data_IF_904979806139
#
_entry.id   IF_904979806139
#
_cell.length_a   1.000
_cell.length_b   1.000
_cell.length_c   1.000
_cell.angle_alpha   90.00
_cell.angle_beta   90.00
_cell.angle_gamma   90.00
#
_symmetry.space_group_name_H-M   'P 1'
#
loop_
_entity.id
_entity.type
_entity.pdbx_description
1 polymer ?
#
# COMPACT_ATOMS: atom_id res chain seq x y z
N UNK A 1 13.19 10.37 -11.24
CA UNK A 1 12.46 10.23 -10.42
C UNK A 1 12.59 8.86 -10.22
N UNK A 2 12.81 8.85 -9.82
CA UNK A 2 13.22 8.34 -9.70
C UNK A 2 12.45 7.96 -8.70
N UNK A 3 12.51 8.13 -8.17
CA UNK A 3 11.76 8.15 -7.54
C UNK A 3 11.75 6.95 -7.32
N UNK A 4 12.03 6.36 -5.98
CA UNK A 4 12.13 5.23 -5.14
C UNK A 4 10.59 5.54 -5.44
N UNK A 5 9.89 4.73 -5.83
CA UNK A 5 8.35 4.07 -5.80
C UNK A 5 7.93 3.14 -4.72
N UNK A 6 7.39 3.63 -3.87
CA UNK A 6 6.68 2.61 -2.64
C UNK A 6 5.99 1.35 -3.19
N UNK A 7 5.53 1.26 -4.44
CA UNK A 7 5.04 0.39 -4.83
C UNK A 7 5.18 0.22 -5.89
N UNK A 8 5.05 -0.92 -6.56
CA UNK A 8 5.47 -1.12 -7.90
C UNK A 8 3.80 -0.76 -8.88
N UNK A 9 4.25 -0.23 -10.12
CA UNK A 9 2.85 -0.59 -11.10
C UNK A 9 1.91 0.61 -10.54
N UNK A 10 0.84 -0.18 -11.06
CA UNK A 10 -0.16 1.22 -10.42
C UNK A 10 -0.63 1.25 -9.11
N UNK A 11 -0.28 0.57 -7.82
CA UNK A 11 -0.43 0.38 -6.95
C UNK A 11 0.69 1.97 -6.25
N UNK A 12 1.83 1.99 -7.04
CA UNK A 12 2.52 3.24 -6.80
C UNK A 12 2.33 4.27 -6.93
N UNK A 13 0.46 4.62 -7.78
CA UNK A 13 0.25 5.63 -8.64
C UNK A 13 -1.48 5.73 -8.26
N UNK A 14 -1.54 5.10 -7.09
CA UNK A 14 -2.78 4.97 -6.60
C UNK A 14 -3.29 6.88 -6.21
N UNK A 15 -4.01 7.24 -6.43
CA UNK A 15 -4.50 8.55 -5.93
C UNK A 15 -4.96 8.42 -4.53
N UNK A 16 -5.12 9.23 -3.39
CA UNK A 16 -5.44 8.59 -2.24
C UNK A 16 -6.44 8.29 -1.96
N UNK A 17 -7.73 8.71 -2.40
CA UNK A 17 -8.96 8.04 -2.49
C UNK A 17 -9.12 6.34 -3.09
N UNK A 18 -7.97 6.30 -4.13
CA UNK A 18 -8.22 5.07 -4.31
C UNK A 18 -8.05 3.79 -3.33
N UNK A 19 -6.49 4.55 -2.97
CA UNK A 19 -5.38 3.87 -2.02
C UNK A 19 -6.48 3.65 -0.97
N UNK A 20 -7.07 4.18 -0.28
CA UNK A 20 -8.19 3.96 0.69
C UNK A 20 -9.11 3.12 0.35
N UNK A 21 -9.81 3.13 -0.67
CA UNK A 21 -10.75 2.36 -1.14
C UNK A 21 -9.81 1.00 -1.21
N UNK A 22 -8.87 0.81 -1.83
CA UNK A 22 -8.29 -1.00 -1.99
C UNK A 22 -7.79 -0.89 -0.24
N UNK A 23 -7.14 -0.04 0.27
CA UNK A 23 -7.17 -0.99 1.62
C UNK A 23 -7.53 -1.39 2.22
N UNK A 24 -8.96 -0.59 2.15
CA UNK A 24 -10.37 -0.85 2.90
C UNK A 24 -10.73 -2.36 2.28
N UNK A 25 -10.82 -2.72 1.15
CA UNK A 25 -10.79 -4.13 0.27
C UNK A 25 -10.02 -5.10 0.89
N UNK A 26 -8.85 -4.75 0.78
CA UNK A 26 -7.89 -5.93 1.36
C UNK A 26 -8.05 -6.42 2.51
N UNK A 27 -8.81 -5.61 3.15
CA UNK A 27 -8.87 -6.41 4.89
C UNK A 27 -7.80 -6.95 5.29
N UNK A 28 -6.68 -6.18 5.49
CA UNK A 28 -5.87 -6.62 5.63
C UNK A 28 -5.40 -6.49 7.64
N UNK A 29 -6.20 -5.70 8.30
CA UNK A 29 -6.40 -5.94 9.91
C UNK A 29 -5.62 -4.82 10.34
N UNK A 30 -5.95 -4.71 11.76
CA UNK A 30 -5.71 -3.20 12.24
C UNK A 30 -4.43 -3.02 11.38
N UNK A 31 -3.06 -3.91 12.14
CA UNK A 31 -1.84 -3.60 12.19
C UNK A 31 -1.39 -3.50 10.74
N UNK A 32 -1.83 -4.07 10.08
CA UNK A 32 -1.27 -4.08 8.84
C UNK A 32 -1.94 -2.80 7.70
N UNK A 33 -3.20 -2.74 8.24
CA UNK A 33 -3.65 -1.69 7.75
C UNK A 33 -3.36 -0.24 7.90
N UNK A 34 -2.32 -0.42 9.06
CA UNK A 34 -1.65 1.10 9.56
C UNK A 34 -0.93 1.19 8.78
N UNK A 35 0.33 0.42 8.52
CA UNK A 35 1.11 -0.07 8.01
C UNK A 35 1.22 0.44 6.17
N UNK A 36 0.09 0.11 5.56
CA UNK A 36 -0.44 0.36 4.64
C UNK A 36 -0.80 1.54 4.26
N UNK A 37 -1.52 2.13 5.60
CA UNK A 37 -1.76 3.61 5.14
C UNK A 37 -0.49 4.61 5.05
N UNK A 38 0.61 4.33 6.09
CA UNK A 38 2.01 5.07 5.92
C UNK A 38 2.17 4.85 4.46
N UNK A 39 2.55 3.54 4.38
CA UNK A 39 3.17 3.64 2.97
C UNK A 39 2.57 4.08 1.70
N UNK A 40 1.45 3.90 1.56
CA UNK A 40 0.32 4.41 0.46
C UNK A 40 0.25 5.15 0.50
N UNK A 41 -0.44 6.06 1.20
CA UNK A 41 -1.31 7.27 1.64
C UNK A 41 -0.11 8.55 1.70
N UNK A 42 0.54 8.00 2.95
CA UNK A 42 1.56 8.84 3.30
C UNK A 42 2.84 8.88 2.89
N UNK A 43 3.28 7.88 2.12
CA UNK A 43 4.32 8.01 1.51
C UNK A 43 5.57 7.86 2.00
N UNK A 44 5.62 7.31 3.23
CA UNK A 44 6.73 7.32 4.27
C UNK A 44 7.61 6.25 4.03
N UNK A 45 9.19 6.44 3.77
CA UNK A 45 9.71 5.49 3.70
C UNK A 45 9.99 4.50 5.05
N UNK A 46 10.32 3.23 4.95
CA UNK A 46 10.33 1.62 5.50
C UNK A 46 10.70 2.19 7.03
N UNK A 47 12.16 2.79 6.71
CA UNK A 47 12.64 3.48 8.08
C UNK A 47 11.74 3.76 9.27
N UNK A 48 11.01 5.13 8.54
CA UNK A 48 10.37 5.71 9.25
C UNK A 48 8.72 4.92 9.72
N UNK A 49 8.33 3.98 8.83
CA UNK A 49 7.12 3.53 9.42
C UNK A 49 7.77 2.62 10.51
N UNK A 50 8.66 1.31 10.14
CA UNK A 50 9.54 1.05 11.08
C UNK A 50 9.30 1.26 12.91
N UNK A 51 9.69 2.94 12.44
CA UNK A 51 9.95 3.33 14.07
C UNK A 51 8.72 3.63 14.57
N UNK A 52 7.31 3.90 14.00
CA UNK A 52 6.37 4.46 13.79
C UNK A 52 5.79 3.30 14.59
N UNK A 53 5.97 2.09 14.00
CA UNK A 53 5.49 0.89 14.40
C UNK A 53 6.10 0.36 15.21
N UNK A 54 7.50 0.55 15.92
CA UNK A 54 8.14 -0.25 16.56
C UNK A 54 8.30 -1.45 16.43
N UNK A 55 8.99 -1.34 15.17
CA UNK A 55 9.44 -3.26 14.45
C UNK A 55 10.25 -2.68 13.71
N UNK A 56 11.29 -3.66 13.38
CA UNK A 56 12.62 -3.93 12.78
C UNK A 56 11.78 -3.26 11.40
N UNK A 57 12.88 -2.74 10.78
CA UNK A 57 13.11 -2.43 9.33
C UNK A 57 12.48 -3.86 8.55
N UNK A 58 13.06 -4.73 8.32
CA UNK A 58 13.00 -6.18 8.00
C UNK A 58 11.76 -6.45 8.03
N UNK A 59 11.37 -6.23 9.49
CA UNK A 59 10.01 -6.56 9.65
C UNK A 59 8.70 -6.31 8.87
N UNK A 60 8.77 -5.21 8.70
CA UNK A 60 8.26 -3.84 7.87
C UNK A 60 8.21 -4.30 6.13
N UNK A 61 9.26 -4.47 6.07
CA UNK A 61 9.49 -4.83 4.59
C UNK A 61 9.14 -6.14 4.14
N UNK A 62 9.06 -7.29 5.51
CA UNK A 62 8.44 -8.52 4.99
C UNK A 62 6.63 -8.37 5.05
N UNK A 63 6.11 -7.93 5.58
CA UNK A 63 5.30 -7.50 5.78
C UNK A 63 4.41 -6.43 4.88
N UNK A 64 4.94 -5.59 4.54
CA UNK A 64 4.96 -4.91 3.27
C UNK A 64 4.88 -5.72 2.24
N UNK A 65 5.22 -6.62 1.80
CA UNK A 65 5.68 -7.43 0.91
C UNK A 65 4.30 -8.52 0.88
N UNK A 66 4.19 -8.75 1.73
CA UNK A 66 2.60 -9.71 2.07
C UNK A 66 1.40 -8.31 1.72
N UNK A 67 1.47 -7.60 2.24
CA UNK A 67 0.45 -6.30 2.31
C UNK A 67 0.54 -5.80 0.65
N UNK A 68 1.33 -5.90 -0.17
CA UNK A 68 1.35 -5.70 -1.41
C UNK A 68 0.62 -6.45 -2.61
N UNK A 69 1.13 -8.20 -1.71
CA UNK A 69 0.15 -8.67 -2.75
C UNK A 69 -1.35 -8.66 -2.68
N UNK A 70 -2.01 -8.46 -1.53
CA UNK A 70 -3.29 -8.31 -0.45
C UNK A 70 -3.92 -7.22 -1.74
N UNK A 71 -2.98 -5.92 -1.63
CA UNK A 71 -3.59 -4.98 -1.90
C UNK A 71 -3.75 -5.25 -3.84
N UNK A 72 -2.54 -5.69 -4.16
CA UNK A 72 -2.82 -6.19 -5.85
C UNK A 72 -4.21 -6.45 -6.33
N UNK A 73 -4.47 -7.79 -5.10
CA UNK A 73 -5.82 -8.50 -5.12
C UNK A 73 -6.95 -7.75 -5.35
N UNK A 74 -7.07 -7.22 -3.80
CA UNK A 74 -7.74 -6.30 -4.09
C UNK A 74 -8.31 -4.86 -4.95
N UNK A 75 -6.99 -4.32 -5.73
CA UNK A 75 -6.99 -3.55 -6.74
C UNK A 75 -8.21 -3.95 -7.98
N UNK A 76 -7.56 -5.46 -8.34
CA UNK A 76 -8.38 -6.20 -9.36
C UNK A 76 -10.08 -6.17 -9.09
N UNK A 77 -10.06 -6.72 -7.45
CA UNK A 77 -11.38 -7.23 -7.42
C UNK A 77 -12.27 -6.13 -7.16
N UNK A 78 -11.89 -4.81 -6.89
CA UNK A 78 -12.76 -3.35 -6.60
C UNK A 78 -12.87 -3.01 -8.17
N UNK A 79 -12.30 -3.50 -9.11
CA UNK A 79 -12.12 -2.84 -10.43
C UNK A 79 -11.88 -1.45 -10.59
N UNK A 80 -11.01 -0.83 -9.46
CA UNK A 80 -9.93 0.26 -9.32
C UNK A 80 -9.14 0.54 -10.49
N UNK A 81 -8.21 -0.80 -10.75
CA UNK A 81 -7.53 -0.30 -11.91
C UNK A 81 -8.41 -0.06 -13.24
N UNK A 82 -9.30 -0.69 -13.38
CA UNK A 82 -10.50 -0.60 -14.95
C UNK A 82 -11.12 0.60 -14.55
N UNK A 83 -11.77 1.54 -13.42
CA UNK A 83 -12.23 2.78 -13.47
C UNK A 83 -10.86 3.58 -14.09
N UNK A 84 -9.71 3.58 -13.49
CA UNK A 84 -8.19 4.10 -13.35
C UNK A 84 -8.34 3.99 -15.82
N UNK A 85 -8.59 2.98 -16.04
CA UNK A 85 -8.03 3.03 -17.13
C UNK A 85 -9.25 4.25 -18.35
N UNK A 86 -10.19 3.96 -17.45
CA UNK A 86 -11.30 4.85 -18.17
C UNK A 86 -11.91 4.80 -18.88
N UNK A 87 -12.03 3.90 -19.07
CA UNK A 87 -12.77 3.73 -19.60
C UNK A 87 -12.94 3.74 -19.76
#
# INVERSE_FOLDING_TARGET
>A
MAKARPAEGALGSMTRTVAEKVIYEANLGAEDTKIARMYYIERMPQIEIAAEMQMDRKTISERLRWINERMKAAWKETGAGRAEDGR
#
